data_IF_640940749890
#
_entry.id   IF_640940749890
#
_cell.length_a   1.000
_cell.length_b   1.000
_cell.length_c   1.000
_cell.angle_alpha   90.00
_cell.angle_beta   90.00
_cell.angle_gamma   90.00
#
_symmetry.space_group_name_H-M   'P 1'
#
loop_
_entity.id
_entity.type
_entity.pdbx_description
1 polymer ?
#
# COMPACT_ATOMS: atom_id res chain seq x y z
N UNK A 1 11.96 7.21 -1.65
CA UNK A 1 11.20 7.24 -2.79
C UNK A 1 11.74 8.54 -3.39
N UNK A 2 12.03 7.79 -5.03
CA UNK A 2 12.76 8.63 -5.98
C UNK A 2 11.46 9.32 -7.28
N UNK A 3 10.76 10.43 -6.73
CA UNK A 3 9.67 10.80 -7.52
C UNK A 3 10.37 11.66 -8.81
N UNK A 4 10.98 12.31 -8.62
CA UNK A 4 12.45 13.27 -9.73
C UNK A 4 12.43 11.58 -10.97
N UNK A 5 12.43 10.20 -10.63
CA UNK A 5 12.62 9.96 -11.98
C UNK A 5 11.17 9.86 -13.01
N UNK A 6 10.81 10.32 -12.43
CA UNK A 6 9.05 10.21 -13.07
C UNK A 6 9.27 11.80 -14.85
N UNK A 7 10.24 12.83 -13.93
CA UNK A 7 10.52 13.47 -15.27
C UNK A 7 11.78 12.51 -16.22
N UNK A 8 11.98 11.86 -15.87
CA UNK A 8 13.34 11.02 -16.86
C UNK A 8 11.90 9.97 -17.75
N UNK A 9 10.92 9.26 -16.89
CA UNK A 9 10.11 8.41 -17.87
C UNK A 9 9.28 9.49 -18.99
N UNK A 10 8.91 10.92 -18.53
CA UNK A 10 8.44 11.99 -19.67
C UNK A 10 9.44 12.47 -20.57
N UNK A 11 10.68 12.48 -20.36
CA UNK A 11 11.49 13.01 -21.41
C UNK A 11 12.18 11.91 -22.28
N UNK A 12 12.45 10.50 -21.48
CA UNK A 12 12.10 9.56 -22.82
C UNK A 12 11.49 8.51 -23.46
N UNK A 13 9.86 9.43 -23.17
CA UNK A 13 8.73 8.78 -23.23
C UNK A 13 8.60 7.04 -23.27
N UNK A 14 9.05 7.03 -21.78
CA UNK A 14 8.73 5.58 -21.10
C UNK A 14 7.46 4.99 -20.90
N UNK A 15 7.01 4.47 -21.50
CA UNK A 15 5.66 3.97 -21.46
C UNK A 15 5.27 3.83 -19.85
N UNK A 16 5.27 4.47 -18.75
CA UNK A 16 5.24 3.28 -17.16
C UNK A 16 3.76 3.98 -16.65
N UNK A 17 3.37 2.71 -16.55
CA UNK A 17 2.11 2.90 -15.70
C UNK A 17 2.50 2.76 -14.17
N UNK A 18 2.69 3.78 -13.29
CA UNK A 18 2.96 3.90 -12.12
C UNK A 18 1.44 4.48 -11.46
N UNK A 19 1.67 2.92 -10.26
CA UNK A 19 0.84 3.36 -9.39
C UNK A 19 1.21 4.14 -7.79
N UNK A 20 0.54 4.64 -7.35
CA UNK A 20 0.54 5.02 -5.74
C UNK A 20 -0.46 4.64 -4.98
N UNK A 21 -0.26 3.68 -4.06
CA UNK A 21 -0.78 3.57 -2.98
C UNK A 21 -0.65 4.69 -1.71
N UNK A 22 -1.59 5.78 -1.61
CA UNK A 22 -1.55 6.68 -0.75
C UNK A 22 -2.13 6.92 0.33
N UNK A 23 -1.79 6.43 1.63
CA UNK A 23 -2.13 6.34 2.43
C UNK A 23 -2.01 7.25 3.86
N UNK A 24 -1.53 8.29 2.82
CA UNK A 24 -1.31 9.15 4.33
C UNK A 24 -0.31 8.88 5.33
N UNK A 25 0.51 7.57 5.40
CA UNK A 25 1.25 7.09 6.10
C UNK A 25 2.77 6.66 5.65
N UNK A 26 3.15 6.55 6.56
CA UNK A 26 4.42 5.72 6.66
C UNK A 26 4.23 4.11 7.49
N UNK A 27 2.64 3.53 6.71
CA UNK A 27 1.92 2.33 7.16
C UNK A 27 2.57 1.26 8.04
N UNK A 28 4.19 0.87 7.06
CA UNK A 28 4.55 -0.14 7.54
C UNK A 28 5.28 -0.37 8.64
N UNK A 29 6.05 1.34 8.89
CA UNK A 29 6.83 1.60 9.97
C UNK A 29 5.49 1.61 11.14
N UNK A 30 4.28 2.12 10.77
CA UNK A 30 3.58 2.14 11.94
C UNK A 30 2.86 0.64 12.29
N UNK A 31 2.83 -0.18 11.91
CA UNK A 31 2.85 -2.01 11.84
C UNK A 31 3.68 -2.24 13.19
N UNK A 32 5.13 -1.87 12.42
CA UNK A 32 5.97 -2.31 12.96
C UNK A 32 6.18 -2.05 14.37
N UNK A 33 6.27 -0.12 14.54
CA UNK A 33 5.85 0.47 15.98
C UNK A 33 5.01 -0.32 16.83
N UNK A 34 3.50 -0.68 16.11
CA UNK A 34 2.52 -1.35 17.10
C UNK A 34 2.92 -2.26 17.50
N UNK A 35 3.62 -3.27 16.35
CA UNK A 35 4.30 -4.63 16.91
C UNK A 35 5.01 -4.87 18.16
N UNK A 36 5.67 -3.85 18.31
CA UNK A 36 6.51 -3.69 18.88
C UNK A 36 6.19 -2.95 20.42
N UNK A 37 4.90 -2.60 20.14
CA UNK A 37 4.14 -2.35 21.60
C UNK A 37 4.31 -0.56 21.51
N UNK A 38 5.23 -0.07 20.56
CA UNK A 38 5.57 1.12 20.43
C UNK A 38 4.53 2.62 20.79
N UNK A 39 4.65 3.66 21.04
CA UNK A 39 3.55 4.54 20.70
C UNK A 39 4.00 5.06 19.17
N UNK A 40 2.82 5.39 18.44
CA UNK A 40 3.35 5.98 17.10
C UNK A 40 3.92 7.30 16.87
N UNK A 41 4.92 7.18 16.71
CA UNK A 41 5.59 8.41 16.24
C UNK A 41 6.63 8.54 14.56
N UNK A 42 6.40 9.77 14.17
CA UNK A 42 6.63 10.19 13.11
C UNK A 42 6.18 9.64 11.53
N UNK A 43 5.19 9.02 11.69
CA UNK A 43 4.59 8.34 10.95
C UNK A 43 3.26 9.04 9.92
N UNK A 44 2.94 10.25 10.37
CA UNK A 44 1.77 10.35 9.63
C UNK A 44 2.59 11.41 8.38
N UNK A 45 1.85 10.91 7.16
CA UNK A 45 2.73 12.13 5.94
C UNK A 45 1.75 12.99 5.43
N UNK A 46 1.78 14.10 5.15
CA UNK A 46 1.11 14.88 3.88
C UNK A 46 0.26 14.65 3.07
N UNK A 47 -0.87 14.91 3.13
CA UNK A 47 -2.00 14.16 2.11
C UNK A 47 -1.30 14.86 0.86
N UNK A 48 -0.58 14.01 -0.37
CA UNK A 48 0.11 14.56 -1.67
C UNK A 48 -0.81 14.07 -2.42
N UNK A 49 -1.13 15.45 -3.22
CA UNK A 49 -1.61 14.91 -4.43
C UNK A 49 -0.74 14.31 -5.65
N UNK A 50 -0.80 13.32 -5.69
CA UNK A 50 0.29 13.06 -6.57
C UNK A 50 0.16 12.75 -8.40
N UNK A 51 -1.44 12.63 -8.09
CA UNK A 51 -1.66 13.10 -9.68
C UNK A 51 -1.51 14.07 -9.88
N UNK A 52 -1.75 15.29 -9.80
CA UNK A 52 -1.17 17.11 -10.07
C UNK A 52 0.40 16.94 -9.93
N UNK A 53 1.15 16.27 -8.83
CA UNK A 53 2.22 16.36 -8.81
C UNK A 53 2.91 15.83 -10.78
N UNK A 54 2.46 14.51 -10.87
CA UNK A 54 2.95 14.02 -12.18
C UNK A 54 1.95 14.79 -13.49
N UNK A 55 0.81 15.46 -13.17
CA UNK A 55 0.75 16.55 -14.36
C UNK A 55 1.34 17.54 -14.61
N UNK A 56 2.38 18.08 -13.66
CA UNK A 56 3.25 19.20 -13.50
C UNK A 56 4.63 18.60 -14.17
N UNK A 57 4.66 17.41 -13.79
CA UNK A 57 5.95 16.73 -14.55
C UNK A 57 5.71 16.46 -16.17
N UNK A 58 4.45 16.53 -16.70
CA UNK A 58 4.15 16.57 -17.98
C UNK A 58 3.22 14.62 -18.27
N UNK A 59 3.14 14.03 -17.14
CA UNK A 59 2.61 13.00 -16.89
C UNK A 59 1.10 13.09 -17.03
N UNK A 60 0.06 11.77 -17.12
CA UNK A 60 -1.20 11.49 -17.08
C UNK A 60 -1.14 11.37 -15.44
N UNK A 61 -1.66 12.04 -14.78
CA UNK A 61 -2.30 12.16 -13.54
C UNK A 61 -3.56 11.69 -13.57
N UNK A 62 -3.86 10.53 -12.69
CA UNK A 62 -5.40 9.85 -12.63
C UNK A 62 -5.33 9.51 -11.12
N UNK A 63 -6.33 10.57 -10.50
CA UNK A 63 -6.85 9.86 -8.87
C UNK A 63 -7.93 8.94 -8.96
N UNK A 64 -7.62 8.52 -8.08
CA UNK A 64 -8.61 7.51 -7.94
C UNK A 64 -9.28 7.02 -6.09
N UNK A 65 -10.40 7.39 -6.01
CA UNK A 65 -10.87 7.13 -4.68
C UNK A 65 -11.59 6.23 -4.34
N UNK A 66 -11.98 5.68 -5.48
CA UNK A 66 -13.12 4.31 -5.19
C UNK A 66 -12.53 2.88 -6.07
N UNK A 67 -13.29 2.28 -5.45
CA UNK A 67 -12.38 0.90 -6.16
C UNK A 67 -13.09 0.69 -7.59
N UNK A 68 -14.32 1.14 -8.05
CA UNK A 68 -14.89 1.03 -9.05
C UNK A 68 -14.51 2.12 -10.65
N UNK A 69 -13.90 2.84 -10.29
CA UNK A 69 -12.98 3.64 -10.72
C UNK A 69 -11.54 3.17 -11.44
N UNK A 70 -11.37 2.44 -11.08
CA UNK A 70 -9.94 1.83 -11.21
C UNK A 70 -9.95 1.29 -12.32
N UNK A 71 -11.09 0.48 -12.97
CA UNK A 71 -10.98 -0.11 -14.42
C UNK A 71 -10.67 1.40 -15.27
N UNK A 72 -11.63 2.17 -15.41
CA UNK A 72 -11.48 3.21 -15.97
C UNK A 72 -10.08 3.76 -16.25
N UNK A 73 -9.34 3.97 -14.95
CA UNK A 73 -8.33 4.51 -14.86
C UNK A 73 -7.22 3.77 -15.72
N UNK A 74 -6.96 2.05 -15.31
CA UNK A 74 -6.01 1.59 -16.32
C UNK A 74 -6.43 1.72 -17.71
N UNK A 75 -7.53 1.48 -18.11
CA UNK A 75 -8.20 1.84 -19.65
C UNK A 75 -7.49 3.17 -20.30
N UNK A 76 -7.59 4.30 -19.47
CA UNK A 76 -6.85 5.42 -19.91
C UNK A 76 -5.34 5.22 -19.77
N UNK A 77 -4.62 4.56 -18.72
CA UNK A 77 -3.23 4.34 -18.25
C UNK A 77 -2.64 3.52 -19.62
N UNK A 78 -3.38 2.77 -19.99
CA UNK A 78 -3.27 1.26 -20.90
C UNK A 78 -3.19 2.19 -22.76
N UNK A 79 -3.95 3.46 -22.73
CA UNK A 79 -3.98 3.82 -23.91
C UNK A 79 -3.00 5.16 -24.01
N UNK A 80 -2.38 5.16 -22.81
CA UNK A 80 -1.23 6.23 -22.96
C UNK A 80 -0.18 5.53 -23.13
N UNK A 81 -0.12 4.02 -22.42
CA UNK A 81 1.25 3.58 -22.81
C UNK A 81 1.08 3.21 -23.85
N UNK A 82 0.29 2.76 -24.99
CA UNK A 82 0.15 2.67 -26.21
C UNK A 82 0.39 3.37 -26.71
N UNK A 83 0.19 4.81 -26.75
CA UNK A 83 0.56 5.73 -27.25
C UNK A 83 2.44 6.79 -27.10
N UNK A 84 3.13 5.54 -25.96
CA UNK A 84 4.00 6.06 -25.56
C UNK A 84 4.54 7.09 -24.45
N UNK A 85 3.54 7.32 -23.72
CA UNK A 85 3.31 7.96 -22.57
C UNK A 85 3.42 7.32 -21.34
N UNK A 86 4.40 7.97 -20.38
CA UNK A 86 3.68 7.46 -19.05
C UNK A 86 2.45 8.38 -18.01
N UNK A 87 2.20 7.21 -17.36
CA UNK A 87 0.24 7.45 -16.30
C UNK A 87 0.96 7.55 -15.06
N UNK A 88 0.74 7.84 -14.05
CA UNK A 88 0.34 7.73 -12.91
C UNK A 88 -0.69 7.66 -12.10
N UNK A 89 -0.87 6.52 -11.08
CA UNK A 89 -2.38 6.54 -10.68
C UNK A 89 -2.46 6.67 -9.01
N UNK A 90 -2.66 7.61 -8.41
CA UNK A 90 -2.69 8.22 -7.20
C UNK A 90 -4.25 7.26 -7.05
N UNK A 91 -3.54 5.92 -6.26
CA UNK A 91 -4.96 5.25 -5.31
C UNK A 91 -5.16 5.86 -4.01
N UNK A 92 -5.83 6.27 -3.24
CA UNK A 92 -6.76 6.80 -2.13
C UNK A 92 -7.02 5.74 -1.72
N UNK A 93 -5.99 5.44 -0.43
CA UNK A 93 -6.27 3.78 0.20
C UNK A 93 -6.42 4.28 1.64
N UNK A 94 -7.15 3.85 2.76
CA UNK A 94 -7.08 3.73 3.98
C UNK A 94 -5.78 3.33 4.38
N UNK A 95 -5.02 3.84 5.95
CA UNK A 95 -4.00 3.31 6.38
C UNK A 95 -4.41 2.41 7.41
N UNK A 96 -5.48 1.50 7.23
CA UNK A 96 -5.98 0.13 7.73
C UNK A 96 -4.69 -0.82 7.13
N UNK A 97 -4.56 -1.76 8.28
CA UNK A 97 -3.35 -2.76 7.91
C UNK A 97 -4.28 -4.06 7.09
N UNK A 98 -3.64 -3.87 5.75
CA UNK A 98 -4.47 -4.66 4.85
C UNK A 98 -4.69 -6.06 4.88
N UNK A 99 -3.66 -6.80 5.53
CA UNK A 99 -3.12 -8.07 6.04
C UNK A 99 -3.07 -8.20 7.72
N UNK A 100 -4.02 -8.87 8.45
CA UNK A 100 -3.57 -9.26 9.90
C UNK A 100 -2.77 -10.25 9.82
N UNK A 101 -1.37 -10.53 10.45
CA UNK A 101 -0.25 -11.19 9.85
C UNK A 101 -0.44 -12.54 10.88
N UNK A 102 -1.53 -13.40 11.01
CA UNK A 102 -2.20 -14.31 11.04
C UNK A 102 -0.99 -15.41 11.03
N UNK A 103 -0.30 -15.44 9.75
CA UNK A 103 0.59 -16.18 9.07
C UNK A 103 1.96 -15.73 9.48
N UNK A 104 2.89 -15.00 9.82
CA UNK A 104 3.87 -15.12 10.32
C UNK A 104 4.43 -16.14 11.40
N UNK A 105 4.50 -17.31 10.33
CA UNK A 105 5.23 -18.40 11.02
C UNK A 105 6.59 -18.83 10.95
N UNK A 106 7.16 -18.74 12.25
CA UNK A 106 8.35 -19.50 12.54
C UNK A 106 8.66 -20.60 12.05
N UNK A 107 9.93 -20.53 11.21
CA UNK A 107 9.88 -22.10 10.50
C UNK A 107 10.51 -22.91 11.70
N UNK A 108 9.49 -23.68 11.50
CA UNK A 108 9.82 -24.98 12.43
C UNK A 108 11.11 -25.79 12.80
N UNK A 109 12.08 -25.48 11.36
CA UNK A 109 13.23 -25.70 11.09
C UNK A 109 14.30 -25.13 11.99
N UNK A 110 14.30 -24.06 12.04
CA UNK A 110 15.06 -22.94 12.75
C UNK A 110 14.14 -22.66 14.28
N UNK A 111 13.51 -22.63 15.23
CA UNK A 111 12.77 -22.40 15.71
C UNK A 111 12.30 -23.44 16.54
N UNK A 112 12.77 -24.06 17.93
CA UNK A 112 11.85 -24.96 18.43
C UNK A 112 10.68 -24.39 18.99
N UNK A 113 9.34 -25.37 19.26
CA UNK A 113 8.26 -25.53 19.68
C UNK A 113 7.98 -24.27 21.09
N UNK A 114 8.60 -24.22 22.13
CA UNK A 114 8.65 -23.47 22.73
C UNK A 114 9.07 -21.78 22.19
N UNK A 115 9.57 -21.81 21.67
CA UNK A 115 9.76 -20.45 21.16
C UNK A 115 8.98 -20.16 19.99
N UNK A 116 8.29 -21.10 19.38
CA UNK A 116 7.63 -21.28 18.62
C UNK A 116 5.64 -20.19 19.45
N UNK A 117 6.02 -21.43 20.22
CA UNK A 117 4.41 -20.84 21.12
C UNK A 117 4.47 -19.86 21.70
N UNK A 118 5.49 -19.35 22.32
CA UNK A 118 6.02 -18.02 23.19
C UNK A 118 5.40 -17.09 22.13
N UNK A 119 6.42 -16.84 20.75
CA UNK A 119 6.16 -15.79 19.57
C UNK A 119 4.26 -15.80 19.46
N UNK A 120 3.72 -16.64 19.18
CA UNK A 120 2.44 -16.61 18.85
C UNK A 120 1.66 -16.48 19.99
N UNK A 121 1.79 -16.88 21.16
CA UNK A 121 1.16 -15.86 22.56
C UNK A 121 1.32 -14.72 22.27
N UNK A 122 2.17 -13.87 22.40
CA UNK A 122 3.03 -12.40 22.44
C UNK A 122 1.84 -12.13 21.21
N UNK A 123 2.36 -12.56 20.05
CA UNK A 123 1.87 -11.71 18.90
C UNK A 123 0.06 -11.86 19.19
N UNK A 124 -0.74 -12.91 19.85
CA UNK A 124 -2.21 -12.55 19.67
C UNK A 124 -2.01 -11.99 20.99
N UNK A 125 -1.57 -11.96 21.71
CA UNK A 125 -2.06 -10.36 22.88
C UNK A 125 -1.85 -9.25 22.45
N UNK A 126 -1.25 -8.65 21.20
CA UNK A 126 -0.95 -7.67 21.03
C UNK A 126 -1.76 -6.98 19.74
N UNK A 127 -3.48 -7.54 19.72
CA UNK A 127 -4.98 -7.47 19.43
C UNK A 127 -4.54 -7.68 18.07
N UNK A 128 -3.99 -8.66 17.40
CA UNK A 128 -3.86 -8.73 15.70
C UNK A 128 -5.61 -9.80 15.60
N UNK A 129 -6.27 -9.17 14.85
CA UNK A 129 -7.61 -10.01 14.94
C UNK A 129 -7.26 -11.03 13.49
N UNK A 130 -7.82 -11.84 14.25
CA UNK A 130 -7.96 -13.11 12.68
C UNK A 130 -8.13 -12.47 11.46
N UNK A 131 -8.01 -13.00 10.06
CA UNK A 131 -8.40 -12.44 9.25
C UNK A 131 -10.13 -12.21 8.40
N UNK A 132 -10.21 -13.58 9.21
CA UNK A 132 -11.72 -14.01 8.97
C UNK A 132 -12.76 -13.16 9.98
N UNK A 133 -12.03 -12.38 10.63
CA UNK A 133 -12.57 -11.59 11.82
C UNK A 133 -12.61 -9.90 11.44
N UNK A 134 -11.46 -9.76 10.74
CA UNK A 134 -10.99 -8.59 10.13
C UNK A 134 -11.94 -8.03 8.87
N UNK A 135 -11.91 -9.25 7.92
CA UNK A 135 -13.03 -9.21 6.96
C UNK A 135 -14.75 -8.84 7.79
N UNK A 136 -14.77 -9.35 8.38
CA UNK A 136 -16.72 -9.32 9.08
C UNK A 136 -16.27 -7.84 9.31
N UNK A 137 -15.43 -7.32 10.57
CA UNK A 137 -15.60 -5.99 10.66
C UNK A 137 -15.31 -5.07 10.02
N UNK A 138 -14.71 -5.47 8.77
CA UNK A 138 -14.35 -4.38 7.63
C UNK A 138 -15.09 -4.09 6.57
N UNK A 139 -16.17 -5.35 6.66
CA UNK A 139 -17.22 -5.05 4.92
C UNK A 139 -16.56 -5.24 3.92
N UNK A 140 -15.60 -6.24 3.93
CA UNK A 140 -14.88 -6.09 2.70
C UNK A 140 -15.32 -7.43 1.90
N UNK A 141 -16.56 -7.15 0.60
CA UNK A 141 -16.75 -8.38 0.04
C UNK A 141 -15.76 -9.34 -0.42
N UNK A 142 -15.99 -10.39 0.10
CA UNK A 142 -15.51 -11.82 0.07
C UNK A 142 -15.92 -12.69 -1.05
N UNK A 143 -15.20 -12.21 -2.12
CA UNK A 143 -15.74 -12.74 -3.37
C UNK A 143 -16.03 -14.40 -3.40
#
# INVERSE_FOLDING_TARGET
MVMQDLDTEVRYHLPIINVVFSNNALGYIEDEQEDDGHEWFGIDMPAIDFATVAKGMGMTGITVTQVDELPAAFETAEDNRAAGKPTLIDAKITNERPIPVEHLQLDPNQFDADTIAAFKKRYYAERLVPLSEFLKTHKVPVA
#
